data_IF_291512662933
#
_entry.id   IF_291512662933
#
_cell.length_a   1.000
_cell.length_b   1.000
_cell.length_c   1.000
_cell.angle_alpha   90.00
_cell.angle_beta   90.00
_cell.angle_gamma   90.00
#
_symmetry.space_group_name_H-M   'P 1'
#
loop_
_entity.id
_entity.type
_entity.pdbx_description
1 polymer ?
#
# COMPACT_ATOMS: atom_id res chain seq x y z
N UNK A 1 -9.76 -32.50 10.44
CA UNK A 1 -8.54 -32.48 10.06
C UNK A 1 -7.96 -32.49 8.19
N UNK A 2 -8.63 -32.97 7.70
CA UNK A 2 -8.77 -32.39 5.68
C UNK A 2 -9.17 -30.82 5.69
N UNK A 3 -10.40 -30.12 6.22
CA UNK A 3 -10.65 -29.11 5.99
C UNK A 3 -10.16 -27.98 6.44
N UNK A 4 -9.36 -28.17 7.66
CA UNK A 4 -8.51 -27.14 8.45
C UNK A 4 -7.13 -26.76 7.25
N UNK A 5 -6.60 -27.79 6.58
CA UNK A 5 -5.31 -27.76 5.74
C UNK A 5 -5.63 -27.31 4.61
N UNK A 6 -6.71 -27.79 3.63
CA UNK A 6 -6.87 -26.96 2.88
C UNK A 6 -7.16 -25.25 2.72
N UNK A 7 -8.12 -25.15 4.23
CA UNK A 7 -8.61 -23.56 4.23
C UNK A 7 -7.10 -22.71 4.84
N UNK A 8 -6.04 -23.14 5.33
CA UNK A 8 -5.02 -22.96 5.07
C UNK A 8 -3.86 -22.42 4.14
N UNK A 9 -4.15 -23.73 3.77
CA UNK A 9 -3.36 -23.18 2.26
C UNK A 9 -3.90 -22.24 1.38
N UNK A 10 -5.10 -22.45 1.00
CA UNK A 10 -5.90 -21.00 0.19
C UNK A 10 -5.81 -19.83 1.15
N UNK A 11 -5.41 -19.55 2.13
CA UNK A 11 -5.16 -18.20 3.04
C UNK A 11 -3.55 -17.97 2.66
N UNK A 12 -2.77 -18.54 2.76
CA UNK A 12 -1.38 -18.43 2.38
C UNK A 12 -1.18 -18.04 1.16
N UNK A 13 -1.89 -18.66 0.29
CA UNK A 13 -1.92 -18.61 -1.22
C UNK A 13 -2.65 -17.36 -1.72
N UNK A 14 -3.61 -16.90 -0.92
CA UNK A 14 -4.18 -15.42 -1.24
C UNK A 14 -3.13 -14.48 -0.77
N UNK A 15 -2.33 -14.60 0.51
CA UNK A 15 -1.59 -13.83 1.23
C UNK A 15 -0.35 -13.45 0.65
N UNK A 16 -0.20 -14.70 -0.67
CA UNK A 16 1.19 -14.43 -1.16
C UNK A 16 0.79 -13.42 -2.55
N UNK A 17 -0.17 -13.80 -2.83
CA UNK A 17 -0.76 -12.77 -4.45
C UNK A 17 -1.26 -11.50 -4.15
N UNK A 18 -1.80 -11.49 -2.87
CA UNK A 18 -1.64 -9.82 -2.41
C UNK A 18 -0.12 -9.36 -2.34
N UNK A 19 0.48 -10.25 -1.82
CA UNK A 19 2.05 -9.32 -1.54
C UNK A 19 2.74 -9.13 -2.25
N UNK A 20 2.84 -10.08 -3.88
CA UNK A 20 3.36 -10.26 -5.16
C UNK A 20 2.41 -8.99 -5.72
N UNK A 21 1.31 -8.50 -5.31
CA UNK A 21 0.77 -7.60 -6.29
C UNK A 21 0.79 -6.16 -5.72
N UNK A 22 1.45 -5.94 -4.46
CA UNK A 22 1.85 -4.86 -3.74
C UNK A 22 2.93 -4.70 -4.10
N UNK A 23 4.41 -5.71 -4.25
CA UNK A 23 5.40 -5.16 -4.17
C UNK A 23 5.60 -5.11 -5.46
N UNK A 24 5.07 -5.72 -6.50
CA UNK A 24 4.79 -5.10 -8.09
C UNK A 24 5.09 -3.13 -8.22
N UNK A 25 5.88 -3.07 -9.46
CA UNK A 25 6.07 -1.39 -9.30
C UNK A 25 5.64 -1.13 -10.61
N UNK A 26 5.09 -2.09 -11.32
CA UNK A 26 5.18 -1.43 -12.52
C UNK A 26 3.89 0.01 -12.84
N UNK A 27 2.57 -0.30 -11.54
CA UNK A 27 1.71 0.92 -12.22
C UNK A 27 2.78 2.09 -11.30
N UNK A 28 3.53 2.32 -10.52
CA UNK A 28 4.36 3.34 -9.77
C UNK A 28 4.93 3.49 -10.97
N UNK A 29 5.38 3.26 -11.34
CA UNK A 29 6.28 3.56 -12.66
C UNK A 29 5.26 4.20 -13.85
N UNK A 30 4.50 3.65 -14.14
CA UNK A 30 3.33 4.12 -15.18
C UNK A 30 3.03 5.64 -14.91
N UNK A 31 2.44 5.79 -13.38
CA UNK A 31 1.81 6.80 -13.08
C UNK A 31 2.58 8.10 -12.58
N UNK A 32 4.12 7.82 -12.40
CA UNK A 32 5.84 8.56 -12.66
C UNK A 32 5.62 9.12 -14.23
N UNK A 33 5.70 7.96 -15.22
CA UNK A 33 6.08 8.53 -16.92
C UNK A 33 4.81 8.94 -16.87
N UNK A 34 3.45 9.20 -16.64
CA UNK A 34 2.68 9.64 -16.84
C UNK A 34 2.37 11.41 -16.33
N UNK A 35 3.67 11.55 -15.31
CA UNK A 35 3.86 12.69 -14.83
C UNK A 35 4.04 14.10 -15.76
N UNK A 36 3.38 15.09 -15.68
CA UNK A 36 4.42 16.33 -16.66
C UNK A 36 5.88 16.84 -16.72
N UNK A 37 6.86 16.97 -17.88
CA UNK A 37 8.27 17.39 -17.75
C UNK A 37 8.05 18.54 -16.20
N UNK A 38 6.97 19.37 -16.25
CA UNK A 38 7.26 20.56 -15.63
C UNK A 38 6.64 20.67 -13.73
N UNK A 39 6.52 18.84 -13.67
CA UNK A 39 5.93 19.10 -12.36
C UNK A 39 7.02 19.13 -11.30
N UNK A 40 6.79 20.19 -10.52
CA UNK A 40 7.74 20.53 -9.05
C UNK A 40 7.72 19.01 -7.94
N UNK A 41 7.71 17.89 -8.78
CA UNK A 41 8.11 16.34 -7.72
C UNK A 41 9.08 15.96 -8.40
N UNK A 42 9.93 15.68 -7.21
CA UNK A 42 11.08 14.57 -7.13
C UNK A 42 10.27 13.79 -8.37
N UNK A 43 10.66 12.97 -9.32
CA UNK A 43 10.07 11.78 -10.06
C UNK A 43 10.70 10.30 -8.49
N UNK A 44 11.46 10.35 -8.62
CA UNK A 44 12.06 9.28 -7.74
C UNK A 44 11.33 9.02 -6.68
N UNK A 45 11.24 10.30 -5.77
CA UNK A 45 10.17 10.39 -5.09
C UNK A 45 8.95 10.12 -5.22
N UNK A 46 8.15 10.51 -5.93
CA UNK A 46 7.17 10.15 -6.13
C UNK A 46 7.14 8.22 -6.45
N UNK A 47 7.60 8.33 -7.25
CA UNK A 47 7.61 6.59 -7.50
C UNK A 47 7.46 5.73 -5.98
N UNK A 48 8.68 5.78 -5.38
CA UNK A 48 9.03 6.12 -4.13
C UNK A 48 8.11 6.02 -2.91
N UNK A 49 7.28 7.36 -2.53
CA UNK A 49 5.97 7.40 -1.91
C UNK A 49 4.46 6.34 -2.80
N UNK A 50 4.67 6.16 -4.00
CA UNK A 50 3.80 5.13 -4.73
C UNK A 50 3.87 4.47 -3.97
N UNK A 51 4.87 3.84 -3.99
CA UNK A 51 5.28 2.18 -3.80
C UNK A 51 4.91 1.81 -2.57
N UNK A 52 5.26 3.14 -1.55
CA UNK A 52 4.76 2.60 0.20
C UNK A 52 3.56 2.77 -0.10
N UNK A 53 2.54 3.60 -0.71
CA UNK A 53 0.76 3.97 -0.58
C UNK A 53 0.43 2.25 -0.86
N UNK A 54 1.02 2.05 -2.22
CA UNK A 54 0.41 0.97 -2.44
C UNK A 54 0.80 -0.54 -1.76
N UNK A 55 1.83 -0.15 -0.72
CA UNK A 55 1.84 -1.39 -0.06
C UNK A 55 0.99 -1.69 1.32
N UNK A 56 1.09 -0.34 1.97
CA UNK A 56 -0.15 0.19 3.04
C UNK A 56 -1.42 0.43 2.74
N UNK A 57 -1.71 0.40 1.38
CA UNK A 57 -3.18 0.50 0.87
C UNK A 57 -3.72 -1.20 0.52
N UNK A 58 -2.81 -1.93 0.25
CA UNK A 58 -3.38 -3.92 -0.16
C UNK A 58 -3.22 -3.93 1.63
N UNK A 59 -2.44 -3.51 2.63
CA UNK A 59 -2.38 -3.65 3.90
C UNK A 59 -3.91 -3.37 4.69
N UNK A 60 -4.37 -2.37 4.62
CA UNK A 60 -5.57 -1.71 5.05
C UNK A 60 -6.16 -2.32 4.08
N UNK A 61 -6.83 -2.33 2.50
CA UNK A 61 -7.86 -3.03 1.56
C UNK A 61 -7.96 -4.16 2.56
N UNK A 62 -7.19 -5.40 3.11
CA UNK A 62 -7.31 -6.44 3.41
C UNK A 62 -8.37 -6.70 4.63
N UNK A 63 -7.81 -5.48 5.73
CA UNK A 63 -8.25 -5.35 7.21
C UNK A 63 -9.81 -4.59 6.39
N UNK A 64 -10.26 -3.66 5.58
CA UNK A 64 -11.19 -3.12 5.55
C UNK A 64 -12.31 -4.22 4.35
N UNK A 65 -11.90 -4.65 3.93
CA UNK A 65 -12.80 -5.40 3.25
C UNK A 65 -13.41 -6.29 3.78
N UNK A 66 -12.81 -7.41 4.42
CA UNK A 66 -12.69 -8.65 5.12
C UNK A 66 -13.33 -8.28 7.17
N UNK A 67 -13.65 -6.88 7.18
CA UNK A 67 -14.02 -6.12 8.93
C UNK A 67 -14.75 -7.64 9.26
N UNK A 68 -15.84 -8.07 8.74
CA UNK A 68 -16.66 -9.30 9.28
C UNK A 68 -16.61 -10.42 8.88
N UNK A 69 -15.15 -10.67 8.05
CA UNK A 69 -14.92 -12.07 7.79
C UNK A 69 -13.65 -13.29 8.90
N UNK A 70 -13.92 -14.08 9.79
CA UNK A 70 -13.01 -14.54 10.28
C UNK A 70 -11.35 -14.92 9.45
N UNK A 71 -11.47 -14.83 8.11
CA UNK A 71 -10.06 -14.69 7.37
C UNK A 71 -9.51 -13.33 7.62
N UNK A 72 -10.20 -12.32 8.27
CA UNK A 72 -9.74 -11.39 8.56
C UNK A 72 -8.01 -11.15 9.08
N UNK A 73 -7.79 -11.81 10.15
CA UNK A 73 -6.80 -11.95 11.00
C UNK A 73 -5.86 -13.24 10.19
N UNK A 74 -5.97 -14.25 9.91
CA UNK A 74 -5.04 -15.27 9.19
C UNK A 74 -4.05 -14.32 7.86
N UNK A 75 -5.22 -13.56 7.26
CA UNK A 75 -4.52 -13.04 6.27
C UNK A 75 -3.65 -11.73 5.97
N UNK A 76 -4.12 -10.69 7.05
CA UNK A 76 -3.60 -9.53 7.32
C UNK A 76 -2.28 -10.26 8.10
N UNK A 77 -2.26 -11.07 8.94
CA UNK A 77 -0.83 -11.88 9.13
C UNK A 77 0.01 -12.01 8.31
N UNK A 78 -0.72 -12.64 7.63
CA UNK A 78 0.38 -13.72 6.34
C UNK A 78 1.12 -12.32 5.41
N UNK A 79 0.41 -11.23 5.25
CA UNK A 79 0.94 -10.36 4.68
C UNK A 79 1.29 -9.54 5.47
N UNK A 80 1.42 -9.08 6.50
CA UNK A 80 2.60 -8.33 6.96
C UNK A 80 3.71 -8.98 7.42
N UNK A 81 3.33 -10.36 7.40
CA UNK A 81 4.51 -10.94 7.84
C UNK A 81 5.64 -10.88 6.54
N UNK A 82 4.98 -11.27 5.58
CA UNK A 82 6.22 -11.13 4.15
C UNK A 82 6.36 -9.60 3.81
N UNK A 83 5.74 -8.77 4.13
CA UNK A 83 6.35 -7.36 4.16
C UNK A 83 7.13 -6.76 4.95
N UNK A 84 7.20 -7.44 6.23
CA UNK A 84 8.47 -7.32 7.26
C UNK A 84 9.59 -8.16 6.96
N UNK A 85 9.41 -9.39 5.97
CA UNK A 85 10.77 -9.96 5.16
C UNK A 85 11.53 -9.55 4.42
N UNK A 86 10.47 -8.69 3.54
CA UNK A 86 10.95 -7.34 2.52
C UNK A 86 11.26 -6.42 3.17
N UNK A 87 10.82 -5.96 3.82
CA UNK A 87 11.77 -5.20 4.61
C UNK A 87 12.95 -5.18 5.57
N UNK A 88 13.54 -6.33 5.97
CA UNK A 88 14.08 -6.87 6.49
C UNK A 88 15.74 -6.78 5.25
N UNK A 89 15.38 -7.39 4.18
CA UNK A 89 16.22 -7.20 2.69
C UNK A 89 15.88 -5.67 2.60
N UNK A 90 15.01 -5.08 2.04
CA UNK A 90 15.68 -3.25 1.59
C UNK A 90 16.70 -3.14 2.50
N UNK A 91 16.00 -2.73 3.96
CA UNK A 91 16.73 -2.01 5.11
C UNK A 91 18.32 -2.83 4.96
N UNK A 92 18.86 -4.09 4.89
CA UNK A 92 19.85 -4.37 4.71
C UNK A 92 20.22 -3.99 3.38
N UNK A 93 19.96 -3.89 2.30
CA UNK A 93 20.48 -3.68 0.93
C UNK A 93 21.05 -1.69 1.23
N UNK A 94 20.01 -1.04 1.58
CA UNK A 94 19.95 0.15 1.57
C UNK A 94 20.89 0.91 2.75
N UNK A 95 21.36 0.01 3.48
CA UNK A 95 22.00 -0.04 4.93
C UNK A 95 23.80 0.07 4.06
N UNK A 96 23.99 -0.83 3.44
CA UNK A 96 25.42 -1.33 2.37
C UNK A 96 25.59 -0.34 1.65
N UNK A 97 24.66 0.33 1.09
CA UNK A 97 24.74 1.46 -0.27
C UNK A 97 24.75 2.75 0.25
N UNK A 98 23.80 3.30 1.36
CA UNK A 98 24.54 4.48 2.09
C UNK A 98 24.82 4.70 3.30
N UNK A 99 25.60 3.49 3.68
CA UNK A 99 26.26 3.58 4.87
C UNK A 99 25.55 4.23 6.17
N UNK A 100 23.73 4.12 6.01
CA UNK A 100 23.33 4.96 7.13
C UNK A 100 22.02 3.57 7.58
N UNK A 101 21.79 3.33 8.66
CA UNK A 101 20.92 2.49 9.00
C UNK A 101 19.48 3.09 8.49
N UNK A 102 18.69 2.18 7.37
CA UNK A 102 17.34 2.23 7.01
C UNK A 102 16.16 1.37 7.45
N UNK A 103 15.26 1.93 8.09
CA UNK A 103 14.15 1.11 8.77
C UNK A 103 12.83 1.45 7.83
N UNK A 104 12.86 0.47 6.70
CA UNK A 104 11.75 0.45 5.82
C UNK A 104 10.89 0.10 6.72
N UNK A 105 10.79 -0.87 7.93
CA UNK A 105 9.73 -1.72 8.02
C UNK A 105 8.62 -0.23 8.74
N UNK A 106 9.62 0.42 9.81
CA UNK A 106 9.42 1.57 10.06
C UNK A 106 8.93 2.66 9.25
N UNK A 107 9.62 2.65 8.23
CA UNK A 107 8.62 3.76 7.44
C UNK A 107 7.74 3.87 6.79
N UNK A 108 7.48 2.34 6.70
CA UNK A 108 5.51 1.82 6.20
C UNK A 108 4.59 1.78 7.10
N UNK A 109 5.20 1.79 8.54
CA UNK A 109 4.47 2.05 10.01
C UNK A 109 4.20 3.37 9.49
N UNK A 110 4.90 4.36 9.99
CA UNK A 110 4.73 5.34 9.65
C UNK A 110 4.18 6.07 8.62
N UNK A 111 4.17 5.91 7.83
CA UNK A 111 3.31 6.39 6.27
C UNK A 111 1.68 5.64 6.67
N UNK A 112 1.95 4.48 7.52
CA UNK A 112 -0.14 4.15 7.61
C UNK A 112 -0.52 4.82 8.69
N UNK A 113 0.03 4.95 9.88
CA UNK A 113 -0.51 5.66 10.85
C UNK A 113 -0.17 6.88 10.10
N UNK A 114 0.55 8.06 9.28
CA UNK A 114 0.12 9.39 8.55
C UNK A 114 -1.34 9.60 8.23
N UNK A 115 -1.78 8.19 7.45
CA UNK A 115 -2.53 8.50 6.50
C UNK A 115 -4.08 8.51 6.86
N UNK A 116 -4.09 7.43 8.20
CA UNK A 116 -4.90 7.26 9.28
C UNK A 116 -5.25 7.88 10.28
N UNK A 117 -4.21 9.07 10.62
CA UNK A 117 -4.88 10.09 11.06
C UNK A 117 -4.92 11.29 10.34
N UNK A 118 -4.65 11.24 9.26
CA UNK A 118 -5.26 12.13 8.42
C UNK A 118 -6.86 12.06 8.00
N UNK A 119 -7.31 10.43 7.69
CA UNK A 119 -8.80 10.09 7.50
C UNK A 119 -9.12 10.23 8.48
N UNK A 120 -8.81 10.25 9.69
CA UNK A 120 -9.31 10.43 11.50
C UNK A 120 -9.67 11.91 11.35
N UNK A 121 -9.04 13.16 10.58
CA UNK A 121 -9.06 14.24 10.31
C UNK A 121 -10.46 15.04 10.23
N UNK A 122 -10.55 14.23 9.08
CA UNK A 122 -11.45 14.45 8.17
C UNK A 122 -12.49 13.50 8.11
N UNK A 123 -13.50 13.46 9.09
CA UNK A 123 -14.52 12.26 8.93
C UNK A 123 -15.60 12.64 8.08
N UNK A 124 -15.76 13.63 7.64
CA UNK A 124 -16.92 14.21 6.40
C UNK A 124 -16.60 13.99 5.15
N UNK A 125 -15.24 13.84 4.87
CA UNK A 125 -14.84 13.46 3.35
C UNK A 125 -15.62 12.59 2.48
N UNK A 126 -15.99 12.70 1.26
CA UNK A 126 -16.84 11.97 0.40
C UNK A 126 -16.50 10.58 0.41
N UNK A 127 -14.84 10.27 0.21
CA UNK A 127 -14.90 8.94 -0.05
C UNK A 127 -13.04 9.42 0.54
N UNK A 128 -12.12 8.15 0.83
CA UNK A 128 -10.74 8.12 1.86
C UNK A 128 -9.97 8.77 0.48
N UNK A 129 -10.20 8.67 -0.77
CA UNK A 129 -9.37 8.94 -1.94
C UNK A 129 -8.94 10.48 -1.97
N UNK A 130 -10.21 11.66 -1.51
CA UNK A 130 -9.74 12.74 -1.48
C UNK A 130 -9.23 12.83 -0.43
N UNK A 131 -8.93 12.31 0.82
CA UNK A 131 -7.81 13.07 1.62
C UNK A 131 -7.12 12.16 1.61
N UNK A 132 -6.49 11.33 0.88
CA UNK A 132 -5.09 10.28 0.71
C UNK A 132 -4.31 11.53 -0.15
N UNK A 133 -4.86 11.80 -1.89
CA UNK A 133 -3.90 12.42 -2.72
C UNK A 133 -3.09 13.58 -2.34
N UNK A 134 -4.02 14.23 -1.80
CA UNK A 134 -3.26 15.53 -1.10
C UNK A 134 -2.35 15.38 0.00
N UNK A 135 -2.66 14.45 0.79
CA UNK A 135 -1.63 14.29 1.65
C UNK A 135 -0.49 13.42 1.23
N UNK A 136 -0.44 12.29 0.16
CA UNK A 136 0.22 11.84 -0.68
C UNK A 136 1.21 12.95 -1.30
N UNK A 137 0.51 13.97 -1.69
CA UNK A 137 1.46 15.05 -2.40
C UNK A 137 2.27 15.95 -1.47
N UNK A 138 1.77 16.43 -0.09
CA UNK A 138 2.62 16.66 1.01
C UNK A 138 3.74 15.84 1.13
N UNK A 139 3.77 14.46 1.23
CA UNK A 139 4.97 13.58 1.60
C UNK A 139 5.85 13.60 0.54
N UNK A 140 5.41 13.59 -1.00
CA UNK A 140 6.29 14.14 -1.79
C UNK A 140 6.92 15.17 -1.84
N UNK A 141 6.54 16.21 -1.22
CA UNK A 141 7.24 17.93 -1.32
C UNK A 141 6.69 18.52 -2.27
N UNK A 142 5.18 18.06 -2.58
CA UNK A 142 4.78 18.90 -3.53
C UNK A 142 3.21 18.98 -3.84
N UNK A 143 3.01 19.46 -2.47
CA UNK A 143 1.38 19.20 -1.76
C UNK A 143 0.27 20.86 -2.77
N UNK A 144 0.92 21.08 -3.65
CA UNK A 144 0.32 22.03 -4.85
C UNK A 144 0.16 21.61 -5.92
N UNK A 145 0.79 20.43 -6.20
CA UNK A 145 0.68 19.97 -7.30
C UNK A 145 -0.17 18.85 -7.83
N UNK A 146 -1.21 19.36 -8.69
CA UNK A 146 -2.17 18.78 -8.84
C UNK A 146 -2.17 16.75 -9.39
N UNK A 147 -0.70 16.88 -10.31
CA UNK A 147 -0.23 15.63 -10.73
C UNK A 147 -0.02 14.92 -9.86
N UNK A 148 0.66 14.83 -8.88
CA UNK A 148 1.10 13.96 -7.56
C UNK A 148 -0.61 13.97 -6.77
N UNK A 149 -1.00 14.93 -6.63
CA UNK A 149 -2.70 14.68 -5.82
C UNK A 149 -3.37 13.41 -6.63
N UNK A 150 -4.08 13.68 -7.74
CA UNK A 150 -4.63 12.51 -8.41
C UNK A 150 -3.91 11.57 -8.45
N UNK A 151 -2.67 11.31 -8.97
CA UNK A 151 -1.62 9.96 -8.54
C UNK A 151 -1.95 8.89 -7.11
N UNK A 152 -1.70 9.92 -6.26
CA UNK A 152 -2.21 9.75 -4.76
C UNK A 152 -3.52 8.76 -4.70
N UNK A 153 -4.26 9.72 -5.40
CA UNK A 153 -5.40 9.34 -5.25
C UNK A 153 -5.96 8.10 -6.15
N UNK A 154 -5.44 8.03 -7.27
CA UNK A 154 -5.96 7.01 -8.10
C UNK A 154 -5.28 5.89 -7.65
N UNK A 155 -3.80 6.00 -7.42
CA UNK A 155 -3.32 4.45 -6.60
C UNK A 155 -4.12 3.71 -5.52
N UNK A 156 -4.37 4.91 -5.00
CA UNK A 156 -5.22 4.54 -3.44
C UNK A 156 -6.41 3.69 -3.97
N UNK A 157 -7.37 4.59 -4.43
CA UNK A 157 -8.81 4.26 -5.03
C UNK A 157 -8.64 2.54 -5.60
N UNK A 158 -7.41 2.55 -6.86
CA UNK A 158 -7.42 1.63 -7.99
C UNK A 158 -6.95 0.15 -7.01
N UNK A 159 -6.07 0.73 -5.75
CA UNK A 159 -5.65 -0.12 -5.15
C UNK A 159 -6.69 -1.30 -4.32
N UNK A 160 -7.47 -0.27 -3.76
CA UNK A 160 -8.69 -1.34 -2.92
C UNK A 160 -9.69 -1.81 -3.93
N UNK A 161 -9.73 -1.53 -4.76
CA UNK A 161 -10.87 -1.69 -5.94
C UNK A 161 -10.33 -3.10 -6.33
N UNK A 162 -9.05 -3.18 -6.37
CA UNK A 162 -8.07 -4.57 -6.77
C UNK A 162 -8.34 -5.53 -5.90
N UNK A 163 -8.42 -5.05 -4.42
CA UNK A 163 -7.98 -6.16 -3.51
C UNK A 163 -9.58 -6.74 -3.00
N UNK A 164 -10.55 -5.68 -3.08
CA UNK A 164 -12.07 -5.78 -2.95
C UNK A 164 -12.22 -7.11 -4.41
N UNK A 165 -12.07 -6.68 -5.46
CA UNK A 165 -12.47 -7.69 -6.94
C UNK A 165 -11.70 -9.24 -6.77
N UNK A 166 -10.47 -8.82 -6.10
CA UNK A 166 -9.58 -10.44 -6.17
C UNK A 166 -10.35 -11.16 -4.50
N UNK A 167 -11.00 -10.50 -3.40
CA UNK A 167 -11.13 -11.59 -2.55
C UNK A 167 -12.67 -11.54 -2.95
N UNK A 168 -13.43 -11.27 -3.51
CA UNK A 168 -14.67 -11.36 -4.40
C UNK A 168 -14.94 -12.72 -5.12
N UNK A 169 -13.72 -12.48 -6.13
CA UNK A 169 -13.57 -13.79 -7.16
C UNK A 169 -13.07 -14.54 -6.18
N UNK A 170 -12.67 -15.09 -4.82
CA UNK A 170 -12.58 -16.18 -4.42
C UNK A 170 -13.63 -16.16 -3.58
N UNK A 171 -14.36 -15.68 -3.49
CA UNK A 171 -15.65 -16.16 -2.34
C UNK A 171 -15.44 -15.83 -0.97
N UNK A 172 -14.40 -14.75 -0.53
CA UNK A 172 -14.30 -14.45 1.08
C UNK A 172 -14.75 -13.52 1.54
N UNK A 173 -14.93 -12.66 0.60
CA UNK A 173 -15.98 -11.48 1.03
C UNK A 173 -17.57 -11.99 0.38
#
# INVERSE_FOLDING_TARGET
MAHTQVENKGIEKCGQDLFNYAVDREDAKTFVMCLPPDSLADRGRVEYELQVLRIITVGWGIAYCLRNSPLKTPLSEFYWTAVRELSQSVSSAAGLMTGKDIDYFQTLKDRLDFYVAALNRQPGATEPAAVIGPEFAKVCGSGDDVYTVVSGSKMFAGVISRVEEYLTTLGLK
#
